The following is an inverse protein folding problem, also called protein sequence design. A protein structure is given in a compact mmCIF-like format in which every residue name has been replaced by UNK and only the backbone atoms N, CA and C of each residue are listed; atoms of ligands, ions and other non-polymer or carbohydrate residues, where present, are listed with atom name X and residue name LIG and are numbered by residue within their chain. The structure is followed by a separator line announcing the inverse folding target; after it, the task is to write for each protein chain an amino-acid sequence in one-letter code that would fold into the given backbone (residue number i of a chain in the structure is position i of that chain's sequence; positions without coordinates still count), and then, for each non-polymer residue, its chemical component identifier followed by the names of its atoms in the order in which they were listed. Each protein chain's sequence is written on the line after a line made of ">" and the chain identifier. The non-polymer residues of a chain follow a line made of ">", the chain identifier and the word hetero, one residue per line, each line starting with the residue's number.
data_IF_213223617806
#
_entry.id   IF_213223617806
#
_cell.length_a   1.000
_cell.length_b   1.000
_cell.length_c   1.000
_cell.angle_alpha   90.00
_cell.angle_beta   90.00
_cell.angle_gamma   90.00
#
_symmetry.space_group_name_H-M   'P 1'
#
loop_
_entity.id
_entity.type
_entity.pdbx_description
1 polymer ?
#
# COMPACT_ATOMS: atom_id res chain seq x y z
N UNK A 1 2.52 13.31 -11.35
CA UNK A 1 3.18 13.09 -10.14
C UNK A 1 2.12 12.82 -8.52
N UNK A 2 1.70 12.34 -8.00
CA UNK A 2 1.30 11.92 -6.46
C UNK A 2 1.45 13.15 -6.07
N UNK A 3 0.56 13.89 -5.35
CA UNK A 3 1.03 14.30 -4.00
C UNK A 3 0.83 13.61 -2.76
N UNK A 4 1.32 14.61 -1.72
CA UNK A 4 1.74 13.51 -0.55
C UNK A 4 0.89 13.78 0.24
N UNK A 5 0.30 12.35 0.62
CA UNK A 5 -0.98 12.08 1.27
C UNK A 5 -1.73 11.93 0.17
N UNK A 6 -1.80 11.44 -0.98
CA UNK A 6 -2.45 10.69 -1.50
C UNK A 6 -2.56 9.22 -1.45
N UNK A 7 -4.29 8.72 -1.44
CA UNK A 7 -3.99 7.32 -1.26
C UNK A 7 -4.95 6.28 -2.15
N UNK A 8 -4.26 5.32 -2.06
CA UNK A 8 -5.15 4.28 -3.14
C UNK A 8 -5.52 3.26 -2.30
N UNK A 9 -6.65 2.45 -1.96
CA UNK A 9 -7.08 1.83 -1.49
C UNK A 9 -8.19 0.85 -2.24
N UNK A 10 -7.91 -0.45 -1.98
CA UNK A 10 -8.68 -1.38 -2.51
C UNK A 10 -10.02 -1.69 -1.44
N UNK A 11 -10.78 -2.23 -1.83
CA UNK A 11 -11.75 -2.80 -0.80
C UNK A 11 -12.32 -4.21 -1.27
N UNK A 12 -12.35 -4.61 -0.09
CA UNK A 12 -12.61 -6.15 -0.40
C UNK A 12 -14.66 -6.24 -0.09
N UNK A 13 -15.08 -6.64 -1.36
CA UNK A 13 -16.55 -6.83 -1.10
C UNK A 13 -16.85 -8.36 -1.45
N UNK A 14 -17.88 -9.06 -0.69
CA UNK A 14 -18.53 -9.89 -0.67
C UNK A 14 -19.74 -10.29 -1.75
N UNK A 15 -19.42 -11.14 -2.67
CA UNK A 15 -20.59 -10.86 -4.07
C UNK A 15 -20.65 -12.83 -3.20
N UNK A 16 -22.06 -12.70 -2.78
CA UNK A 16 -22.05 -14.19 -2.88
C UNK A 16 -21.91 -15.93 -2.73
N UNK A 17 -20.20 -15.45 -3.44
CA UNK A 17 -19.37 -16.94 -2.84
C UNK A 17 -18.30 -16.43 -2.91
N UNK A 18 -17.78 -15.47 -3.42
CA UNK A 18 -16.23 -14.76 -3.14
C UNK A 18 -15.89 -13.20 -2.70
N UNK A 19 -14.58 -13.34 -2.20
CA UNK A 19 -13.82 -12.29 -2.00
C UNK A 19 -13.44 -11.42 -3.46
N UNK A 20 -13.92 -9.78 -3.00
CA UNK A 20 -13.47 -9.44 -4.44
C UNK A 20 -12.76 -7.83 -4.47
N UNK A 21 -11.45 -8.02 -4.43
CA UNK A 21 -10.68 -6.79 -4.12
C UNK A 21 -11.42 -5.92 -5.72
N UNK A 22 -11.99 -4.99 -5.16
CA UNK A 22 -12.23 -3.59 -5.91
C UNK A 22 -11.83 -2.20 -5.90
N UNK A 23 -12.17 -1.00 -6.36
CA UNK A 23 -11.34 0.03 -5.96
C UNK A 23 -10.21 0.04 -6.78
N UNK A 24 -9.11 0.67 -6.01
CA UNK A 24 -7.63 0.69 -6.38
C UNK A 24 -6.77 -0.05 -6.61
N UNK A 25 -7.51 -1.40 -6.60
CA UNK A 25 -7.09 -3.11 -6.25
C UNK A 25 -5.96 -3.25 -7.68
N UNK A 26 -6.42 -2.63 -9.04
CA UNK A 26 -5.45 -3.02 -10.28
C UNK A 26 -4.17 -2.09 -10.10
N UNK A 27 -4.71 -1.00 -9.96
CA UNK A 27 -3.71 0.14 -9.61
C UNK A 27 -2.58 -0.49 -8.84
N UNK A 28 -2.88 -0.54 -7.38
CA UNK A 28 -2.14 -1.21 -6.37
C UNK A 28 -1.45 -2.01 -6.88
N UNK A 29 -2.12 -3.27 -7.37
CA UNK A 29 -0.97 -4.52 -7.56
C UNK A 29 -0.09 -3.95 -9.35
N UNK A 30 -0.01 -3.55 -9.93
CA UNK A 30 1.18 -2.21 -10.88
C UNK A 30 1.34 -1.48 -10.89
N UNK A 31 1.62 -1.00 -9.47
CA UNK A 31 2.15 0.02 -8.68
C UNK A 31 3.24 -1.23 -8.23
N UNK A 32 2.78 -1.97 -7.48
CA UNK A 32 3.78 -3.02 -6.27
C UNK A 32 4.49 -4.17 -7.28
N UNK A 33 3.67 -4.33 -8.57
CA UNK A 33 4.99 -5.19 -9.34
C UNK A 33 5.93 -4.29 -10.34
N UNK A 34 5.72 -2.73 -10.61
CA UNK A 34 6.11 -2.61 -11.78
C UNK A 34 6.88 -1.17 -11.41
N UNK A 35 6.21 -0.44 -10.59
CA UNK A 35 6.85 0.93 -10.45
C UNK A 35 7.22 0.81 -8.88
N UNK A 36 6.96 0.31 -7.82
CA UNK A 36 7.71 0.53 -6.53
C UNK A 36 8.49 -0.62 -6.47
N UNK A 37 9.76 -0.41 -5.79
CA UNK A 37 10.59 -1.02 -4.84
C UNK A 37 10.89 -1.18 -3.87
N UNK A 38 10.92 -2.20 -2.93
CA UNK A 38 10.64 -2.57 -1.89
C UNK A 38 11.97 -1.37 -1.08
N UNK A 39 11.76 -0.52 -0.14
CA UNK A 39 13.13 -0.61 0.52
C UNK A 39 13.12 -0.77 1.94
N UNK A 40 12.41 -0.70 2.72
CA UNK A 40 12.28 -1.45 4.08
C UNK A 40 10.92 -2.18 4.94
N UNK A 41 10.80 -2.75 5.47
CA UNK A 41 9.63 -3.29 6.26
C UNK A 41 9.86 -3.29 7.82
N UNK A 42 8.59 -3.22 8.71
CA UNK A 42 8.94 -3.12 9.92
C UNK A 42 9.24 -4.85 10.35
N UNK A 43 9.34 -4.76 11.93
CA UNK A 43 9.45 -6.20 12.27
C UNK A 43 8.48 -7.14 11.95
N UNK A 44 7.29 -6.56 12.02
CA UNK A 44 5.78 -7.44 11.74
C UNK A 44 5.72 -7.80 10.61
N UNK A 45 5.88 -7.41 9.40
CA UNK A 45 6.11 -7.01 8.24
C UNK A 45 4.93 -6.37 7.43
N UNK A 46 4.04 -6.02 8.46
CA UNK A 46 2.55 -5.46 8.29
C UNK A 46 2.68 -4.12 7.64
N UNK A 47 3.79 -3.33 7.99
CA UNK A 47 4.28 -2.16 6.95
C UNK A 47 5.36 -2.25 6.48
N UNK A 48 5.50 -1.57 4.98
CA UNK A 48 6.47 -2.02 3.98
C UNK A 48 6.42 -0.37 3.31
N UNK A 49 7.92 0.38 3.73
CA UNK A 49 8.02 1.12 2.47
C UNK A 49 8.56 0.96 1.55
N UNK A 50 7.92 1.71 0.53
CA UNK A 50 8.83 1.48 -0.80
C UNK A 50 8.97 3.10 -1.73
N UNK A 51 9.66 3.00 -2.72
CA UNK A 51 10.26 3.82 -3.66
C UNK A 51 9.78 3.78 -5.05
N UNK A 52 9.16 4.84 -5.42
CA UNK A 52 8.47 4.49 -7.21
C UNK A 52 10.09 5.08 -7.71
N UNK A 53 10.28 4.14 -8.62
CA UNK A 53 11.37 3.14 -9.47
C UNK A 53 11.38 4.93 -10.46
N UNK A 54 10.42 5.37 -11.28
CA UNK A 54 10.22 6.55 -11.84
C UNK A 54 10.74 7.99 -10.92
N UNK A 55 9.70 8.38 -10.19
CA UNK A 55 9.36 9.56 -9.44
C UNK A 55 10.53 9.99 -8.38
N UNK A 56 10.96 9.02 -7.62
CA UNK A 56 11.48 8.53 -6.48
C UNK A 56 10.84 8.86 -5.36
N UNK A 57 9.30 9.17 -5.55
CA UNK A 57 8.54 9.17 -4.20
C UNK A 57 8.36 7.70 -3.55
N UNK A 58 8.22 7.94 -1.79
CA UNK A 58 8.27 6.95 -1.15
C UNK A 58 6.38 6.93 -1.00
N UNK A 59 6.28 5.37 -0.90
CA UNK A 59 5.00 4.85 -0.32
C UNK A 59 5.12 4.09 0.45
N UNK A 60 4.29 4.29 1.27
CA UNK A 60 3.92 3.16 2.27
C UNK A 60 2.86 1.83 2.12
N UNK A 61 2.82 0.46 2.40
CA UNK A 61 2.01 -0.34 2.13
C UNK A 61 1.70 -0.88 3.66
N UNK A 62 0.09 -0.98 3.73
CA UNK A 62 -0.15 -1.14 4.98
C UNK A 62 -2.06 -1.79 5.24
N UNK A 63 -2.32 -2.73 6.01
CA UNK A 63 -3.62 -3.57 5.71
C UNK A 63 -4.42 -3.09 7.27
N UNK A 64 -5.39 -1.96 6.87
CA UNK A 64 -6.09 -1.40 8.22
C UNK A 64 -6.97 -2.59 8.43
N UNK A 65 -6.88 -3.82 7.43
CA UNK A 65 -8.06 -4.70 8.62
C UNK A 65 -7.23 -6.29 8.29
N UNK A 66 -6.13 -5.68 8.82
CA UNK A 66 -5.59 -7.11 8.97
C UNK A 66 -5.66 -8.22 9.38
N UNK A 67 -6.54 -7.90 10.70
CA UNK A 67 -7.26 -9.12 11.63
C UNK A 67 -8.71 -9.94 10.66
N UNK A 68 -9.21 -9.40 9.41
CA UNK A 68 -9.71 -10.26 8.72
C UNK A 68 -8.95 -11.72 8.08
N UNK A 69 -9.47 -12.42 7.69
CA UNK A 69 -9.33 -14.36 7.29
C UNK A 69 -8.38 -13.85 6.10
N UNK A 70 -6.99 -13.73 6.33
CA UNK A 70 -6.52 -13.21 4.67
C UNK A 70 -5.58 -12.32 4.62
N UNK A 71 -5.77 -11.23 5.37
CA UNK A 71 -4.72 -9.92 5.35
C UNK A 71 -5.52 -9.00 5.16
N UNK A 72 -6.96 -9.02 4.97
CA UNK A 72 -7.47 -7.71 4.52
C UNK A 72 -7.43 -6.41 2.96
N UNK A 73 -7.98 -5.94 2.91
CA UNK A 73 -7.51 -4.70 2.09
C UNK A 73 -6.39 -4.15 2.33
N UNK A 74 -5.41 -3.51 0.91
CA UNK A 74 -4.45 -3.09 1.00
C UNK A 74 -4.77 -1.53 1.21
N UNK A 75 -3.86 -0.81 1.75
CA UNK A 75 -3.29 0.51 1.63
C UNK A 75 -2.29 1.15 1.28
N UNK A 76 -2.12 1.94 0.06
CA UNK A 76 -1.00 2.62 -0.32
C UNK A 76 -1.24 3.78 -0.48
N UNK A 77 -0.04 4.86 0.81
CA UNK A 77 -0.18 6.28 0.98
C UNK A 77 0.89 6.80 0.37
N UNK A 78 1.06 7.75 -0.49
CA UNK A 78 2.76 8.56 -0.80
C UNK A 78 2.62 9.45 0.54
N UNK A 79 4.26 9.07 0.58
CA UNK A 79 4.93 9.84 1.66
C UNK A 79 5.71 11.26 1.03
N UNK A 80 5.79 11.26 -0.38
CA UNK A 80 6.62 12.58 -0.98
C UNK A 80 7.69 12.25 -1.36
N UNK A 81 8.61 12.97 -0.91
CA UNK A 81 9.80 12.84 -1.79
C UNK A 81 10.88 12.27 -0.71
N UNK A 82 10.62 12.55 0.54
CA UNK A 82 11.42 12.36 1.88
C UNK A 82 10.57 11.65 2.61
N UNK A 83 11.43 10.55 2.95
CA UNK A 83 10.99 8.90 4.49
C UNK A 83 12.14 9.09 5.74
N UNK A 84 13.09 9.93 5.45
CA UNK A 84 13.92 9.63 6.38
C UNK A 84 13.41 9.64 7.74
N UNK A 85 12.17 9.85 8.47
CA UNK A 85 11.66 9.66 9.17
C UNK A 85 10.89 8.77 9.49
N UNK A 86 10.88 7.84 8.21
CA UNK A 86 9.86 6.97 8.46
C UNK A 86 9.70 6.13 9.49
N UNK A 87 8.13 6.09 10.19
CA UNK A 87 8.50 4.82 11.47
C UNK A 87 6.74 4.69 11.09
N UNK A 88 6.25 3.31 11.26
CA UNK A 88 5.15 2.81 11.17
C UNK A 88 4.07 3.98 11.42
N UNK A 89 2.71 4.47 11.15
CA UNK A 89 1.73 4.82 11.57
C UNK A 89 1.17 3.91 12.65
N UNK A 90 1.47 3.37 13.77
CA UNK A 90 0.90 2.58 14.75
C UNK A 90 -0.62 3.34 15.26
#
# INVERSE_FOLDING_TARGET
>A
MAKLGDELRDRWEADDARMLACGDATTIDDMLEHKLEKQKADESGWYVLYRHRDTGQFWELTYPKSHMHGGGPRLLRCLGDDASDWRPLT
#
